data_IF_853854966337
#
_entry.id   IF_853854966337
#
_cell.length_a   1.000
_cell.length_b   1.000
_cell.length_c   1.000
_cell.angle_alpha   90.00
_cell.angle_beta   90.00
_cell.angle_gamma   90.00
#
_symmetry.space_group_name_H-M   'P 1'
#
loop_
_entity.id
_entity.type
_entity.pdbx_description
1 polymer ?
#
# COMPACT_ATOMS: atom_id res chain seq x y z
N UNK A 1 -15.85 9.45 -12.46
CA UNK A 1 -14.88 9.68 -13.19
C UNK A 1 -13.91 9.16 -13.72
N UNK A 2 -13.28 9.02 -12.33
CA UNK A 2 -11.66 7.76 -12.47
C UNK A 2 -11.94 6.71 -12.76
N UNK A 3 -12.70 5.43 -12.28
CA UNK A 3 -12.92 4.87 -12.07
C UNK A 3 -13.32 3.96 -13.54
N UNK A 4 -13.94 4.80 -14.39
CA UNK A 4 -14.72 4.35 -15.31
C UNK A 4 -13.99 4.81 -16.32
N UNK A 5 -12.89 5.91 -16.35
CA UNK A 5 -11.63 5.85 -16.77
C UNK A 5 -10.41 4.91 -17.12
N UNK A 6 -10.45 3.93 -15.76
CA UNK A 6 -9.48 2.78 -15.93
C UNK A 6 -10.16 1.64 -16.31
N UNK A 7 -10.99 1.36 -16.98
CA UNK A 7 -12.06 0.39 -17.45
C UNK A 7 -13.29 0.33 -16.83
N UNK A 8 -13.99 -0.82 -18.03
CA UNK A 8 -15.05 -0.93 -17.69
C UNK A 8 -15.90 -1.76 -16.93
N UNK A 9 -15.08 -3.01 -16.37
CA UNK A 9 -15.37 -3.74 -14.98
C UNK A 9 -16.04 -3.13 -14.09
N UNK A 10 -17.05 -4.26 -13.68
CA UNK A 10 -17.33 -3.77 -12.57
C UNK A 10 -16.97 -3.19 -10.89
N UNK A 11 -15.28 -3.60 -11.15
CA UNK A 11 -14.71 -3.63 -10.04
C UNK A 11 -14.07 -2.16 -10.10
N UNK A 12 -14.16 -1.74 -10.98
CA UNK A 12 -13.53 -0.27 -11.03
C UNK A 12 -14.71 0.71 -11.35
N UNK A 13 -15.96 0.41 -11.28
CA UNK A 13 -17.36 1.31 -10.92
C UNK A 13 -17.20 1.40 -9.52
N UNK A 14 -17.67 0.33 -8.74
CA UNK A 14 -17.15 0.10 -7.29
C UNK A 14 -16.12 1.22 -6.63
N UNK A 15 -14.74 0.70 -7.13
CA UNK A 15 -13.70 1.33 -6.97
C UNK A 15 -13.89 3.13 -7.28
N UNK A 16 -14.43 3.60 -8.48
CA UNK A 16 -14.58 4.99 -8.39
C UNK A 16 -16.03 5.37 -7.27
N UNK A 17 -16.96 4.51 -7.47
CA UNK A 17 -17.71 5.15 -6.17
C UNK A 17 -17.81 5.12 -5.05
N UNK A 18 -16.91 4.11 -4.80
CA UNK A 18 -16.21 4.11 -3.34
C UNK A 18 -15.13 5.60 -2.59
N UNK A 19 -14.04 5.72 -3.95
CA UNK A 19 -13.88 7.11 -3.67
C UNK A 19 -14.76 8.23 -3.58
N UNK A 20 -15.65 8.49 -4.27
CA UNK A 20 -16.25 8.98 -4.38
C UNK A 20 -17.38 9.37 -3.01
N UNK A 21 -17.41 8.36 -2.53
CA UNK A 21 -18.21 8.49 -1.06
C UNK A 21 -16.69 8.71 0.15
N UNK A 22 -16.33 8.24 -0.47
CA UNK A 22 -14.75 8.87 0.49
C UNK A 22 -14.85 10.68 0.84
N UNK A 23 -14.36 10.73 -0.60
CA UNK A 23 -14.86 12.24 -0.63
C UNK A 23 -16.34 12.96 0.02
N UNK A 24 -17.49 12.36 -0.50
CA UNK A 24 -18.19 12.62 0.59
C UNK A 24 -18.13 12.90 1.92
N UNK A 25 -17.68 11.87 2.27
CA UNK A 25 -17.61 11.90 3.90
C UNK A 25 -16.13 13.15 3.88
N UNK A 26 -15.05 13.09 3.63
CA UNK A 26 -14.20 14.22 4.06
C UNK A 26 -14.78 15.58 3.89
N UNK A 27 -15.63 15.77 3.17
CA UNK A 27 -16.30 16.82 3.17
C UNK A 27 -17.38 17.43 4.65
N UNK A 28 -18.06 16.54 4.29
CA UNK A 28 -19.00 15.93 5.64
C UNK A 28 -17.97 16.60 6.85
N UNK A 29 -16.98 15.57 7.39
CA UNK A 29 -15.93 15.81 8.61
C UNK A 29 -15.71 17.24 8.66
N UNK A 30 -15.33 17.96 7.69
CA UNK A 30 -14.77 19.66 7.34
C UNK A 30 -15.85 20.75 7.81
N UNK A 31 -17.28 20.03 7.37
CA UNK A 31 -18.37 20.78 7.47
C UNK A 31 -18.59 21.29 8.89
N UNK A 32 -18.59 19.77 9.89
CA UNK A 32 -18.90 19.67 10.64
C UNK A 32 -17.99 19.93 12.00
N UNK A 33 -16.45 20.36 11.51
CA UNK A 33 -15.38 20.78 12.10
C UNK A 33 -14.99 19.99 12.66
N UNK A 34 -15.10 18.67 12.84
CA UNK A 34 -14.72 17.48 13.79
C UNK A 34 -12.61 17.25 13.29
N UNK A 35 -11.92 17.60 14.35
CA UNK A 35 -10.59 17.28 14.41
C UNK A 35 -10.15 15.73 14.98
N UNK A 36 -9.36 15.47 14.82
CA UNK A 36 -8.68 14.35 14.53
C UNK A 36 -7.50 14.43 14.74
N UNK A 37 -6.57 13.63 16.04
CA UNK A 37 -4.95 14.05 16.20
C UNK A 37 -4.56 13.42 14.33
N UNK A 38 -3.89 14.09 13.87
CA UNK A 38 -3.06 13.84 12.57
C UNK A 38 -2.77 12.57 11.87
N UNK A 39 -2.28 12.19 12.86
CA UNK A 39 -1.78 10.38 13.26
C UNK A 39 -3.11 9.40 12.68
N UNK A 40 -4.18 9.54 13.39
CA UNK A 40 -5.77 8.80 13.24
C UNK A 40 -6.01 9.18 11.82
N UNK A 41 -6.51 10.52 11.19
CA UNK A 41 -6.51 11.15 10.10
C UNK A 41 -5.95 10.25 8.71
N UNK A 42 -4.27 10.60 9.31
CA UNK A 42 -3.73 9.53 8.09
C UNK A 42 -3.86 7.89 8.20
N UNK A 43 -4.12 7.00 9.32
CA UNK A 43 -4.44 6.00 9.35
C UNK A 43 -5.70 5.54 8.78
N UNK A 44 -6.88 6.05 9.37
CA UNK A 44 -8.29 6.19 8.21
C UNK A 44 -7.99 6.37 6.57
N UNK A 45 -7.20 7.60 6.42
CA UNK A 45 -7.28 7.67 5.22
C UNK A 45 -6.42 6.57 4.09
N UNK A 46 -5.14 6.38 5.13
CA UNK A 46 -4.07 5.31 4.71
C UNK A 46 -5.11 3.81 4.36
N UNK A 47 -5.62 3.13 5.02
CA UNK A 47 -6.74 1.77 5.50
C UNK A 47 -8.04 2.19 3.92
N UNK A 48 -8.31 3.22 4.03
CA UNK A 48 -9.56 3.61 3.02
C UNK A 48 -9.12 3.54 1.57
N UNK A 49 -7.90 3.38 1.20
CA UNK A 49 -7.32 3.80 -0.04
C UNK A 49 -6.76 1.97 -0.16
N UNK A 50 -5.62 1.66 0.78
CA UNK A 50 -5.32 0.26 0.67
C UNK A 50 -6.94 -1.09 0.74
N UNK A 51 -8.14 -0.09 0.68
CA UNK A 51 -9.57 -1.26 0.67
C UNK A 51 -9.50 -0.86 -0.25
N UNK A 52 -9.69 0.45 -1.30
CA UNK A 52 -10.27 0.72 -2.68
C UNK A 52 -8.96 -0.22 -3.31
N UNK A 53 -7.39 -0.07 -3.48
CA UNK A 53 -6.65 -0.87 -3.93
C UNK A 53 -7.08 -2.11 -4.35
N UNK A 54 -7.72 -2.99 -3.29
CA UNK A 54 -7.99 -4.30 -3.77
C UNK A 54 -8.72 -4.13 -4.58
N UNK A 55 -10.05 -3.88 -5.14
CA UNK A 55 -11.01 -3.45 -6.08
C UNK A 55 -10.63 -3.37 -7.47
N UNK A 56 -8.73 -1.74 -7.17
CA UNK A 56 -8.87 -2.03 -8.11
C UNK A 56 -8.18 -2.67 -8.95
N UNK A 57 -7.45 -3.68 -8.20
CA UNK A 57 -6.65 -4.48 -8.69
C UNK A 57 -7.23 -5.92 -8.83
N UNK A 58 -8.21 -6.76 -8.02
CA UNK A 58 -8.41 -7.11 -8.31
C UNK A 58 -9.71 -8.08 -9.74
N UNK A 59 -9.14 -9.24 -10.65
CA UNK A 59 -9.65 -10.23 -11.72
C UNK A 59 -10.88 -9.53 -12.12
N UNK A 60 -11.87 -9.89 -10.70
CA UNK A 60 -12.99 -9.70 -10.48
C UNK A 60 -13.62 -9.55 -9.41
N UNK A 61 -15.35 -9.05 -9.56
CA UNK A 61 -15.73 -9.03 -8.05
C UNK A 61 -15.94 -9.74 -7.05
N UNK A 62 -15.54 -11.10 -7.42
CA UNK A 62 -15.65 -12.30 -6.44
C UNK A 62 -14.17 -12.16 -5.67
N UNK A 63 -13.40 -11.93 -6.57
CA UNK A 63 -11.82 -12.48 -6.20
C UNK A 63 -11.88 -11.11 -4.89
N UNK A 64 -11.74 -10.11 -5.40
CA UNK A 64 -11.91 -8.82 -4.33
C UNK A 64 -12.55 -8.85 -3.40
N UNK A 65 -14.04 -9.39 -3.18
CA UNK A 65 -14.46 -9.92 -1.71
C UNK A 65 -13.57 -11.05 -1.24
N UNK A 66 -13.31 -11.45 -1.50
CA UNK A 66 -12.27 -12.48 -1.13
C UNK A 66 -11.10 -12.28 -0.60
N UNK A 67 -10.31 -11.45 -0.95
CA UNK A 67 -9.17 -10.72 -0.32
C UNK A 67 -9.61 -9.62 0.50
N UNK A 68 -10.45 -9.16 0.07
CA UNK A 68 -11.41 -8.30 1.68
C UNK A 68 -11.36 -9.26 2.76
N UNK A 69 -12.21 -10.40 2.78
CA UNK A 69 -12.31 -11.06 3.99
C UNK A 69 -11.09 -11.79 4.40
N UNK A 70 -10.12 -11.81 3.51
CA UNK A 70 -9.18 -12.10 3.92
C UNK A 70 -8.05 -11.36 4.48
N UNK A 71 -8.35 -10.01 4.25
CA UNK A 71 -7.30 -9.15 4.95
C UNK A 71 -8.37 -8.99 6.46
N UNK A 72 -9.49 -9.09 6.19
CA UNK A 72 -10.38 -8.79 7.43
C UNK A 72 -9.86 -10.41 8.46
N UNK A 73 -9.55 -11.31 8.04
CA UNK A 73 -9.56 -12.51 9.15
C UNK A 73 -7.96 -12.44 9.08
N UNK A 74 -8.16 -13.39 10.71
CA UNK A 74 -7.22 -13.69 11.21
C UNK A 74 -6.79 -15.16 10.97
N UNK A 75 -7.34 -15.76 10.03
CA UNK A 75 -6.47 -16.98 9.14
C UNK A 75 -5.16 -16.90 8.59
N UNK A 76 -4.39 -17.24 9.09
CA UNK A 76 -3.06 -16.92 8.76
C UNK A 76 -2.20 -16.31 9.70
N UNK A 77 -2.19 -15.50 10.89
CA UNK A 77 -1.83 -15.11 11.12
C UNK A 77 -1.19 -16.51 12.26
N UNK A 78 0.21 -16.10 12.57
CA UNK A 78 0.81 -17.03 13.37
C UNK A 78 1.84 -16.49 14.20
N UNK A 79 1.32 -16.62 15.55
CA UNK A 79 1.97 -16.03 16.74
C UNK A 79 2.94 -17.04 17.84
N UNK A 80 3.89 -16.51 18.31
CA UNK A 80 4.88 -16.86 19.28
C UNK A 80 4.23 -17.81 20.37
N UNK A 81 4.27 -19.28 20.21
CA UNK A 81 3.41 -20.10 21.22
C UNK A 81 3.28 -19.56 22.75
N UNK A 82 4.21 -18.86 22.71
CA UNK A 82 4.74 -18.15 24.43
C UNK A 82 3.36 -17.20 24.53
N UNK A 83 2.78 -16.71 23.62
CA UNK A 83 1.36 -16.11 23.89
C UNK A 83 0.01 -16.55 23.75
N UNK A 84 0.42 -18.13 23.52
CA UNK A 84 -0.89 -18.24 23.42
C UNK A 84 -1.86 -18.64 24.99
N UNK A 85 -1.45 -18.72 25.63
CA UNK A 85 -1.92 -18.37 27.33
C UNK A 85 -2.74 -17.26 27.37
N UNK A 86 -2.37 -16.34 26.62
CA UNK A 86 -2.93 -14.59 26.44
C UNK A 86 -4.03 -14.50 25.36
N UNK A 87 -3.63 -14.57 24.54
CA UNK A 87 -4.16 -14.79 23.26
C UNK A 87 -4.81 -16.28 22.84
N UNK A 88 -4.79 -16.32 23.06
CA UNK A 88 -6.25 -17.95 23.38
C UNK A 88 -7.63 -18.11 22.62
N UNK A 89 -8.06 -16.58 22.65
CA UNK A 89 -9.10 -15.76 22.36
C UNK A 89 -9.33 -15.53 20.98
N UNK A 90 -8.38 -15.59 20.33
CA UNK A 90 -7.88 -15.69 18.75
C UNK A 90 -7.90 -16.88 18.18
N UNK A 91 -7.99 -17.85 18.44
CA UNK A 91 -8.04 -19.23 17.86
C UNK A 91 -9.13 -19.26 17.13
N UNK A 92 -10.03 -19.48 18.05
CA UNK A 92 -11.75 -19.19 16.82
C UNK A 92 -11.39 -18.49 15.52
N UNK A 93 -11.02 -16.95 15.59
CA UNK A 93 -10.77 -15.90 14.76
C UNK A 93 -9.72 -16.82 13.57
N UNK A 94 -9.49 -18.06 13.99
CA UNK A 94 -8.15 -18.33 12.49
C UNK A 94 -6.43 -17.66 13.05
N UNK A 95 -6.31 -17.68 14.36
CA UNK A 95 -4.69 -17.77 14.68
C UNK A 95 -4.36 -18.94 15.50
N UNK A 96 -2.86 -19.43 14.82
CA UNK A 96 -1.82 -20.04 15.09
C UNK A 96 -0.95 -19.72 15.78
N UNK A 97 -0.94 -20.59 17.01
CA UNK A 97 0.48 -20.33 17.80
C UNK A 97 1.55 -21.48 17.27
N UNK A 98 2.10 -20.99 16.98
CA UNK A 98 4.25 -22.00 16.69
C UNK A 98 5.38 -20.98 17.49
N UNK A 99 6.50 -21.98 17.46
CA UNK A 99 7.20 -21.23 17.71
C UNK A 99 7.63 -20.87 18.80
N UNK A 100 9.26 -20.52 19.58
CA UNK A 100 9.40 -19.51 20.48
C UNK A 100 9.58 -18.72 20.28
N UNK A 101 9.62 -17.89 19.41
CA UNK A 101 9.16 -16.34 19.46
C UNK A 101 9.12 -15.77 17.90
N UNK A 102 9.13 -14.45 17.58
CA UNK A 102 8.02 -13.95 16.51
C UNK A 102 8.88 -14.15 15.01
N UNK A 103 10.17 -14.80 14.76
CA UNK A 103 11.04 -14.82 13.87
C UNK A 103 10.92 -16.09 13.55
N UNK A 104 10.54 -17.11 14.55
CA UNK A 104 10.41 -18.46 14.46
C UNK A 104 8.95 -18.93 14.27
N UNK A 105 8.02 -17.79 14.00
CA UNK A 105 6.60 -18.09 14.12
C UNK A 105 6.13 -17.68 12.66
N UNK A 106 7.31 -16.77 11.82
CA UNK A 106 6.88 -16.76 10.45
C UNK A 106 7.29 -17.72 9.42
N UNK A 107 6.36 -18.14 8.63
CA UNK A 107 6.86 -18.86 7.31
C UNK A 107 7.71 -18.71 6.91
N UNK A 108 8.67 -19.92 6.56
CA UNK A 108 9.98 -19.27 5.63
C UNK A 108 9.28 -19.16 4.05
N UNK A 109 9.48 -18.54 3.78
CA UNK A 109 9.03 -18.04 1.92
C UNK A 109 10.31 -18.90 1.25
N UNK A 110 9.74 -19.46 0.32
CA UNK A 110 10.55 -20.00 -0.74
C UNK A 110 11.75 -18.95 -1.65
N UNK A 111 12.49 -19.18 -1.29
CA UNK A 111 14.03 -18.79 -1.25
C UNK A 111 14.40 -18.00 -0.11
N UNK A 112 14.15 -17.83 1.04
CA UNK A 112 14.16 -17.15 1.96
C UNK A 112 15.82 -18.02 2.88
N UNK A 113 17.22 -17.37 2.61
CA UNK A 113 18.00 -17.67 4.05
C UNK A 113 17.30 -16.74 4.83
N UNK A 114 17.47 -16.53 6.29
CA UNK A 114 17.43 -16.03 7.58
C UNK A 114 18.12 -14.30 7.39
N UNK A 115 19.22 -14.44 6.19
CA UNK A 115 19.70 -12.88 5.76
C UNK A 115 19.09 -12.22 5.25
N UNK A 116 18.38 -12.92 4.16
CA UNK A 116 17.24 -12.42 3.48
C UNK A 116 16.03 -11.58 3.99
N UNK A 117 15.83 -11.88 4.96
CA UNK A 117 14.41 -11.59 5.99
C UNK A 117 14.95 -10.22 6.55
N UNK A 118 16.43 -10.16 7.31
CA UNK A 118 16.85 -9.46 8.20
C UNK A 118 16.62 -7.90 6.70
N UNK A 119 17.29 -8.46 5.56
CA UNK A 119 17.82 -7.26 4.87
C UNK A 119 16.75 -6.73 4.20
N UNK A 120 15.45 -7.37 3.64
CA UNK A 120 13.87 -6.72 3.31
C UNK A 120 13.49 -5.93 4.64
N UNK A 121 13.68 -6.40 5.70
CA UNK A 121 13.58 -5.39 6.89
C UNK A 121 13.66 -4.18 7.04
N UNK A 122 15.27 -4.30 6.83
CA UNK A 122 15.82 -3.02 6.76
C UNK A 122 15.77 -1.72 5.50
N UNK A 123 15.22 -2.83 4.50
CA UNK A 123 14.87 -2.09 3.53
C UNK A 123 13.62 -1.28 3.73
N UNK A 124 12.74 -2.00 3.93
CA UNK A 124 11.24 -1.52 4.24
C UNK A 124 11.19 -0.54 5.22
N UNK A 125 11.75 -0.65 6.60
CA UNK A 125 12.19 0.01 7.27
C UNK A 125 12.76 1.58 6.94
N UNK A 126 14.18 1.31 6.43
CA UNK A 126 14.42 3.04 5.29
C UNK A 126 13.74 3.35 4.44
N UNK A 127 13.12 2.80 3.59
CA UNK A 127 12.27 3.47 3.16
C UNK A 127 10.47 4.00 3.70
N UNK A 128 10.05 3.26 4.55
CA UNK A 128 9.52 3.74 5.27
C UNK A 128 9.80 5.19 5.82
N UNK A 129 10.69 5.55 6.65
CA UNK A 129 10.93 6.83 7.25
C UNK A 129 11.88 7.91 5.91
N UNK A 130 11.96 7.18 4.69
CA UNK A 130 12.14 7.91 4.01
C UNK A 130 10.89 8.74 3.56
N UNK A 131 10.05 7.71 3.22
CA UNK A 131 8.56 8.04 2.57
C UNK A 131 7.84 9.11 4.00
N UNK A 132 7.95 9.16 5.11
CA UNK A 132 7.80 9.86 6.37
C UNK A 132 8.61 11.17 6.37
N UNK A 133 9.87 11.28 5.84
CA UNK A 133 10.76 12.17 6.39
C UNK A 133 11.28 12.85 5.19
N UNK A 134 10.83 12.13 3.83
CA UNK A 134 11.54 13.25 2.78
C UNK A 134 10.31 14.19 2.39
N UNK A 135 9.82 15.43 1.66
CA UNK A 135 9.58 16.74 1.23
C UNK A 135 8.26 15.50 -0.06
N UNK A 136 6.48 15.51 0.23
CA UNK A 136 6.02 14.99 -0.73
C UNK A 136 6.21 15.68 -1.93
N UNK A 137 5.46 15.18 -3.26
CA UNK A 137 5.73 16.07 -4.87
C UNK A 137 5.21 17.84 -4.15
N UNK A 138 3.94 17.51 -3.74
CA UNK A 138 3.43 18.46 -3.38
C UNK A 138 4.11 20.01 -2.86
N UNK A 139 4.89 19.43 -1.91
CA UNK A 139 5.68 20.30 -0.79
C UNK A 139 7.14 20.93 -1.88
N UNK A 140 7.36 20.19 -2.34
CA UNK A 140 8.56 20.05 -3.44
C UNK A 140 8.06 21.03 -4.32
N UNK A 141 7.10 20.79 -5.34
CA UNK A 141 6.26 21.77 -6.53
C UNK A 141 6.10 23.12 -5.61
N UNK A 142 5.50 23.47 -4.33
CA UNK A 142 5.68 24.71 -3.45
C UNK A 142 6.40 25.45 -3.30
N UNK A 143 7.92 24.64 -3.73
CA UNK A 143 9.58 25.56 -3.06
C UNK A 143 9.91 25.51 -4.82
N UNK A 144 9.43 24.83 -5.93
CA UNK A 144 10.40 24.57 -7.41
C UNK A 144 10.35 26.33 -7.51
N UNK A 145 11.62 26.52 -7.98
CA UNK A 145 11.99 27.77 -8.74
C UNK A 145 12.26 27.18 -10.05
N UNK A 146 12.14 27.96 -11.29
CA UNK A 146 12.67 26.98 -12.44
C UNK A 146 14.44 27.85 -12.71
N UNK A 147 15.24 27.43 -12.26
CA UNK A 147 17.13 27.73 -12.16
C UNK A 147 17.47 26.96 -13.48
N UNK A 148 18.76 27.29 -13.53
CA UNK A 148 19.61 26.79 -14.61
C UNK A 148 20.02 25.26 -14.04
N UNK A 149 20.01 25.60 -12.72
CA UNK A 149 20.60 23.81 -11.72
C UNK A 149 19.10 22.78 -12.80
N UNK A 150 17.99 23.07 -12.47
CA UNK A 150 16.72 22.26 -12.24
C UNK A 150 16.34 21.86 -14.26
N UNK A 151 16.86 23.27 -15.28
CA UNK A 151 17.17 23.22 -16.51
C UNK A 151 17.82 22.24 -17.32
N UNK A 152 19.01 22.22 -16.54
CA UNK A 152 20.58 21.09 -16.36
C UNK A 152 20.35 19.59 -16.27
N UNK A 153 19.09 19.36 -15.22
CA UNK A 153 18.91 18.31 -14.49
C UNK A 153 18.23 17.56 -14.88
N UNK A 154 17.19 18.22 -15.48
CA UNK A 154 16.28 17.73 -16.71
C UNK A 154 16.46 18.00 -17.90
N UNK A 155 17.53 18.36 -18.36
CA UNK A 155 18.16 17.72 -19.93
C UNK A 155 18.89 16.96 -19.87
N UNK A 156 19.51 16.90 -18.66
CA UNK A 156 20.02 15.09 -18.60
C UNK A 156 19.23 14.32 -18.51
N UNK A 157 18.35 14.37 -17.15
CA UNK A 157 17.26 13.18 -17.11
C UNK A 157 16.83 12.68 -18.71
N UNK A 158 16.42 14.11 -19.70
CA UNK A 158 15.01 13.74 -20.59
C UNK A 158 16.13 13.53 -21.62
N UNK A 159 17.84 13.40 -21.72
CA UNK A 159 18.53 12.72 -22.77
C UNK A 159 19.16 11.33 -22.44
N UNK A 160 19.06 10.92 -21.25
CA UNK A 160 19.26 9.84 -20.61
C UNK A 160 17.99 8.87 -20.94
N UNK A 161 16.63 9.26 -20.68
CA UNK A 161 15.62 8.98 -21.38
C UNK A 161 15.40 8.55 -22.59
N UNK A 162 15.72 9.30 -23.52
CA UNK A 162 15.92 9.31 -25.07
C UNK A 162 17.17 8.58 -25.34
N UNK A 163 17.98 8.53 -25.42
CA UNK A 163 19.15 7.21 -25.11
C UNK A 163 18.47 5.65 -25.07
N UNK A 164 17.58 5.89 -23.44
CA UNK A 164 16.83 4.38 -23.15
C UNK A 164 15.47 4.28 -23.94
N UNK A 165 15.53 4.93 -25.19
CA UNK A 165 14.02 4.31 -25.64
C UNK A 165 14.05 3.48 -26.58
N UNK A 166 15.73 2.95 -26.64
CA UNK A 166 15.64 1.61 -27.52
C UNK A 166 15.89 0.31 -26.61
N UNK A 167 15.65 0.41 -25.41
CA UNK A 167 15.20 -0.52 -24.29
C UNK A 167 14.10 -1.38 -24.67
N UNK A 168 13.76 -2.56 -24.59
CA UNK A 168 12.91 -2.58 -24.85
C UNK A 168 12.00 -3.18 -23.30
N UNK A 169 11.16 -2.36 -23.21
CA UNK A 169 10.59 -2.79 -21.51
C UNK A 169 9.41 -3.54 -21.62
N UNK A 170 9.93 -4.73 -21.26
CA UNK A 170 8.98 -5.43 -21.05
C UNK A 170 7.64 -5.18 -20.26
N UNK A 171 6.76 -4.76 -20.94
CA UNK A 171 5.26 -4.47 -20.22
C UNK A 171 4.84 -5.30 -19.72
N UNK A 172 4.96 -5.31 -18.18
CA UNK A 172 4.72 -6.57 -17.22
C UNK A 172 2.85 -6.15 -17.24
N UNK A 173 2.24 -5.80 -17.59
CA UNK A 173 0.87 -5.60 -17.94
C UNK A 173 0.09 -6.60 -18.59
N UNK A 174 0.98 -7.49 -19.33
CA UNK A 174 0.02 -8.54 -20.18
C UNK A 174 0.19 -10.31 -19.46
N UNK A 175 1.10 -10.00 -17.75
CA UNK A 175 1.10 -11.47 -17.24
C UNK A 175 -0.43 -11.59 -16.35
N UNK A 176 -1.10 -11.39 -16.52
CA UNK A 176 -2.58 -11.11 -16.01
C UNK A 176 -3.44 -12.68 -16.51
#
# INVERSE_FOLDING_TARGET
LGGLWHGAGWTFVVWGGLHGVYLVIDRQWREFNIKLPSILSWLITFIAVVFGWVLFRANNFRDAIALLQTMLSINGIILPGKFEGILSWLIPFGAKFQGEGILSALPSLPGDNPLSLGINLIFITVLLAMAISCPNTMELMDKFSPTRKWALAISVLGITCLISLNKVSEFLYFQF
#
